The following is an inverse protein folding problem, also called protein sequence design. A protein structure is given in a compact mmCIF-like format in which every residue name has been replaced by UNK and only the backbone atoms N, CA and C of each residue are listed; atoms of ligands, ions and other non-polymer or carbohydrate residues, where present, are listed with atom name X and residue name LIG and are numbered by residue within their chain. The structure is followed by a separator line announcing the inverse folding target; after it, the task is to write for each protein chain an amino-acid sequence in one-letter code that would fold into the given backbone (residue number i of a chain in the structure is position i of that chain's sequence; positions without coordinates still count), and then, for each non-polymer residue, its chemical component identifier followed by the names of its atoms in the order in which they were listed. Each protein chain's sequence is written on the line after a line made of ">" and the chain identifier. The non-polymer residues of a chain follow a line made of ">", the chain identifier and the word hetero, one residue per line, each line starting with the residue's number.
data_IF_849408084310
#
_entry.id   IF_849408084310
#
_cell.length_a   1.000
_cell.length_b   1.000
_cell.length_c   1.000
_cell.angle_alpha   90.00
_cell.angle_beta   90.00
_cell.angle_gamma   90.00
#
_symmetry.space_group_name_H-M   'P 1'
#
loop_
_entity.id
_entity.type
_entity.pdbx_description
1 polymer ?
#
# COMPACT_ATOMS: atom_id res chain seq x y z
N UNK A 1 7.53 44.83 88.68
CA UNK A 1 7.50 45.60 87.57
C UNK A 1 7.96 45.12 86.13
N UNK A 2 6.58 45.22 84.95
CA UNK A 2 6.59 44.58 83.74
C UNK A 2 7.56 45.75 83.14
N UNK A 3 8.44 45.60 82.46
CA UNK A 3 9.07 46.21 81.52
C UNK A 3 8.66 46.41 80.44
N UNK A 4 8.17 47.43 79.51
CA UNK A 4 7.73 47.26 77.83
C UNK A 4 8.69 48.33 77.66
N UNK A 5 9.09 47.82 76.16
CA UNK A 5 9.62 48.60 75.22
C UNK A 5 8.98 49.95 74.72
N UNK A 6 9.85 51.14 74.60
CA UNK A 6 9.75 52.32 73.93
C UNK A 6 8.52 52.25 72.93
N UNK A 7 6.96 52.84 72.98
CA UNK A 7 6.69 52.89 71.19
C UNK A 7 7.17 53.14 70.05
N UNK A 8 8.28 54.06 69.77
CA UNK A 8 8.70 53.87 68.61
C UNK A 8 9.22 53.15 68.16
N UNK A 9 10.58 52.13 69.20
CA UNK A 9 11.13 51.22 68.89
C UNK A 9 10.17 49.86 68.14
N UNK A 10 8.81 50.10 68.83
CA UNK A 10 7.71 49.00 68.59
C UNK A 10 6.93 49.25 67.17
N UNK A 11 6.77 50.25 67.20
CA UNK A 11 6.84 51.09 66.07
C UNK A 11 7.42 51.09 64.16
N UNK A 12 8.95 51.39 64.53
CA UNK A 12 9.91 51.35 64.04
C UNK A 12 10.24 49.48 63.31
N UNK A 13 9.56 48.47 64.43
CA UNK A 13 9.49 47.75 63.76
C UNK A 13 8.48 47.11 63.20
N UNK A 14 7.24 47.13 63.60
CA UNK A 14 6.27 46.96 62.83
C UNK A 14 6.18 47.29 61.14
N UNK A 15 7.07 48.32 61.06
CA UNK A 15 7.11 49.40 59.88
C UNK A 15 7.95 48.46 58.82
N UNK A 16 9.22 47.85 59.77
CA UNK A 16 10.32 47.22 59.16
C UNK A 16 9.78 46.11 58.59
N UNK A 17 9.14 45.12 59.43
CA UNK A 17 8.66 43.79 59.25
C UNK A 17 7.24 43.96 58.39
N UNK A 18 6.31 45.33 58.42
CA UNK A 18 5.22 45.36 57.52
C UNK A 18 5.91 45.61 56.05
N UNK A 19 6.80 46.59 55.62
CA UNK A 19 7.76 46.67 54.79
C UNK A 19 7.94 45.14 54.07
N UNK A 20 8.77 44.24 54.80
CA UNK A 20 9.33 43.15 54.32
C UNK A 20 8.10 41.84 54.19
N UNK A 21 7.08 42.40 54.78
CA UNK A 21 5.69 41.39 54.22
C UNK A 21 5.55 41.84 52.86
N UNK A 22 4.86 43.17 52.54
CA UNK A 22 4.23 43.87 51.44
C UNK A 22 5.25 43.37 50.45
N UNK A 23 6.60 43.44 50.46
CA UNK A 23 7.61 43.21 49.00
C UNK A 23 7.63 41.57 49.06
N UNK A 24 7.62 40.72 50.12
CA UNK A 24 7.30 39.27 49.71
C UNK A 24 6.06 38.77 49.01
N UNK A 25 5.13 39.45 49.37
CA UNK A 25 4.03 39.53 48.94
C UNK A 25 3.38 39.81 47.47
N UNK A 26 4.30 41.10 47.47
CA UNK A 26 4.15 41.44 45.52
C UNK A 26 5.27 40.36 44.90
N UNK A 27 6.35 40.11 45.33
CA UNK A 27 7.14 39.43 44.59
C UNK A 27 6.41 37.65 44.12
N UNK A 28 6.01 37.28 45.54
CA UNK A 28 4.90 35.90 45.47
C UNK A 28 3.84 36.19 44.20
N UNK A 29 3.05 37.35 44.23
CA UNK A 29 1.76 37.95 43.49
C UNK A 29 2.87 38.13 41.94
N UNK A 30 3.85 38.11 41.80
CA UNK A 30 4.62 38.78 40.34
C UNK A 30 4.87 37.48 39.69
N UNK A 31 5.62 36.55 40.41
CA UNK A 31 6.16 35.04 40.36
C UNK A 31 4.44 34.08 39.95
N UNK A 32 3.76 34.32 40.43
CA UNK A 32 2.50 33.68 40.23
C UNK A 32 1.92 34.22 38.80
N UNK A 33 1.62 35.14 38.71
CA UNK A 33 1.28 35.84 37.80
C UNK A 33 2.36 35.17 36.55
N UNK A 34 3.87 35.56 36.69
CA UNK A 34 4.18 35.31 35.57
C UNK A 34 3.96 33.79 35.41
N UNK A 35 3.81 32.83 36.13
CA UNK A 35 4.19 31.81 36.03
C UNK A 35 2.52 31.26 35.24
N UNK A 36 1.52 32.35 35.47
CA UNK A 36 0.31 31.63 35.07
C UNK A 36 0.10 31.89 33.42
N UNK A 37 0.85 33.01 33.19
CA UNK A 37 1.24 33.80 31.93
C UNK A 37 1.89 32.46 30.62
N UNK A 38 2.98 32.26 31.40
CA UNK A 38 3.79 31.21 30.77
C UNK A 38 3.03 29.68 30.35
N UNK A 39 1.66 29.78 31.23
CA UNK A 39 1.47 28.05 31.19
C UNK A 39 0.11 28.64 30.33
N UNK A 40 -0.39 29.88 29.63
CA UNK A 40 -1.23 29.79 28.65
C UNK A 40 -0.78 30.22 27.45
N UNK A 41 0.71 30.47 27.61
CA UNK A 41 1.38 30.16 25.97
C UNK A 41 1.62 29.11 26.12
N UNK A 42 2.30 28.02 26.70
CA UNK A 42 2.47 26.55 26.83
C UNK A 42 1.04 25.57 26.41
N UNK A 43 0.14 26.58 26.85
CA UNK A 43 -0.80 25.50 25.95
C UNK A 43 -1.59 25.85 25.26
N UNK A 44 -1.19 27.30 24.82
CA UNK A 44 -1.68 27.98 23.16
C UNK A 44 -0.12 27.19 22.36
N UNK A 45 0.50 26.96 22.83
CA UNK A 45 1.76 26.16 21.42
C UNK A 45 1.24 24.51 21.52
N UNK A 46 0.60 24.19 22.40
CA UNK A 46 0.49 22.53 22.77
C UNK A 46 -0.82 22.24 21.47
N UNK A 47 -1.69 23.58 21.73
CA UNK A 47 -3.00 23.69 21.06
C UNK A 47 -2.38 23.09 19.50
N UNK A 48 -1.97 24.26 19.13
CA UNK A 48 -1.13 24.67 17.77
C UNK A 48 -0.48 23.14 17.53
N UNK A 49 0.19 22.28 18.13
CA UNK A 49 1.23 21.40 17.61
C UNK A 49 -0.06 20.25 17.49
N UNK A 50 -1.15 20.04 17.98
CA UNK A 50 -2.15 18.93 18.30
C UNK A 50 -2.52 19.07 16.88
N UNK A 51 -3.28 20.54 16.56
CA UNK A 51 -3.91 20.96 15.42
C UNK A 51 -3.04 20.53 14.10
N UNK A 52 -2.28 20.98 14.38
CA UNK A 52 -1.05 20.66 12.95
C UNK A 52 -0.75 19.35 13.16
N UNK A 53 -1.10 18.36 13.90
CA UNK A 53 -0.51 17.01 13.95
C UNK A 53 -2.00 16.49 13.14
N UNK A 54 -2.96 17.00 14.03
CA UNK A 54 -4.38 16.19 13.40
C UNK A 54 -4.47 16.50 12.03
N UNK A 55 -4.04 17.35 11.60
CA UNK A 55 -4.61 17.63 9.90
C UNK A 55 -3.20 16.94 9.24
N UNK A 56 -2.27 16.49 9.34
CA UNK A 56 -1.01 15.87 8.82
C UNK A 56 -1.27 14.50 8.92
N UNK A 57 -2.16 13.61 9.98
CA UNK A 57 -2.23 12.64 10.75
C UNK A 57 -3.82 12.54 9.34
N UNK A 58 -4.64 12.98 9.00
CA UNK A 58 -5.99 13.24 8.40
C UNK A 58 -5.45 12.91 6.64
N UNK A 59 -4.26 13.74 6.92
CA UNK A 59 -3.44 13.87 5.60
C UNK A 59 -2.79 12.32 4.99
N UNK A 60 -2.48 11.92 6.06
CA UNK A 60 -1.39 10.94 5.70
C UNK A 60 -2.48 9.72 5.77
N UNK A 61 -3.46 9.37 6.46
CA UNK A 61 -4.23 8.11 5.97
C UNK A 61 -5.18 8.54 4.86
N UNK A 62 -5.57 10.07 4.52
CA UNK A 62 -5.95 9.82 3.35
C UNK A 62 -5.21 9.19 2.07
N UNK A 63 -3.90 9.56 1.86
CA UNK A 63 -2.75 9.15 0.88
C UNK A 63 -2.64 7.65 1.40
N UNK A 64 -2.68 7.37 2.56
CA UNK A 64 -2.66 5.59 2.55
C UNK A 64 -3.70 4.66 1.93
N UNK A 65 -4.92 5.84 1.94
CA UNK A 65 -6.55 4.83 1.75
C UNK A 65 -6.48 5.18 0.20
N UNK A 66 -5.68 6.14 -0.22
CA UNK A 66 -5.78 6.43 -1.89
C UNK A 66 -4.91 5.58 -2.96
N UNK A 67 -3.12 5.34 -1.62
CA UNK A 67 -2.10 4.38 -2.22
C UNK A 67 -2.84 2.80 -2.26
N UNK A 68 -3.55 2.35 -1.29
CA UNK A 68 -4.64 1.13 -0.84
C UNK A 68 -5.27 1.05 -1.82
N UNK A 69 -6.21 1.57 -2.53
CA UNK A 69 -7.13 1.84 -3.81
C UNK A 69 -6.74 1.52 -4.81
N UNK A 70 -5.21 1.98 -5.12
CA UNK A 70 -4.69 2.26 -6.41
C UNK A 70 -4.07 0.90 -6.67
N UNK A 71 -3.24 0.52 -5.61
CA UNK A 71 -2.75 -1.13 -5.49
C UNK A 71 -3.84 -2.42 -5.62
N UNK A 72 -5.05 -2.08 -5.22
CA UNK A 72 -6.26 -3.16 -5.50
C UNK A 72 -6.89 -2.62 -6.45
N UNK A 73 -6.93 -1.78 -7.34
CA UNK A 73 -7.38 -1.59 -8.45
C UNK A 73 -6.18 -2.42 -9.82
N UNK A 74 -5.13 -2.04 -9.49
CA UNK A 74 -3.88 -3.10 -10.44
C UNK A 74 -3.66 -4.38 -10.26
N UNK A 75 -3.56 -4.67 -9.15
CA UNK A 75 -4.18 -6.28 -8.66
C UNK A 75 -5.25 -6.55 -9.50
N UNK A 76 -6.36 -6.23 -9.45
CA UNK A 76 -7.81 -6.75 -10.31
C UNK A 76 -7.38 -6.51 -11.58
N UNK A 77 -6.65 -5.82 -12.32
CA UNK A 77 -6.57 -5.44 -13.35
C UNK A 77 -5.28 -6.73 -14.29
N UNK A 78 -4.57 -6.68 -13.01
CA UNK A 78 -3.56 -7.70 -13.20
C UNK A 78 -4.04 -9.48 -13.49
N UNK A 79 -4.50 -9.47 -12.68
CA UNK A 79 -5.64 -11.15 -12.42
C UNK A 79 -6.10 -10.84 -13.87
N UNK A 80 -6.97 -9.80 -13.99
CA UNK A 80 -8.01 -9.80 -15.28
C UNK A 80 -7.15 -10.37 -16.34
N UNK A 81 -5.83 -9.44 -16.72
CA UNK A 81 -4.61 -9.71 -17.82
C UNK A 81 -4.34 -10.81 -17.76
N UNK A 82 -4.06 -11.57 -16.39
CA UNK A 82 -3.13 -13.15 -16.10
C UNK A 82 -4.15 -14.25 -17.21
N UNK A 83 -5.87 -13.95 -16.92
CA UNK A 83 -6.89 -15.05 -17.09
C UNK A 83 -7.00 -14.98 -18.55
N UNK A 84 -6.69 -13.61 -18.94
CA UNK A 84 -6.84 -13.37 -20.94
C UNK A 84 -5.82 -14.07 -21.27
N UNK A 85 -4.50 -13.92 -20.74
CA UNK A 85 -3.42 -14.51 -21.48
C UNK A 85 -3.42 -16.26 -21.77
N UNK A 86 -3.75 -16.26 -20.06
CA UNK A 86 -4.08 -17.94 -19.88
C UNK A 86 -5.22 -18.55 -21.12
N UNK A 87 -6.42 -17.93 -21.44
CA UNK A 87 -7.04 -18.58 -22.28
C UNK A 87 -6.20 -18.26 -23.69
N UNK A 88 -5.61 -17.18 -24.07
CA UNK A 88 -5.27 -17.02 -25.20
C UNK A 88 -4.45 -17.67 -25.53
N UNK A 89 -3.48 -18.46 -24.69
CA UNK A 89 -2.25 -19.21 -24.32
C UNK A 89 -2.93 -20.91 -24.87
N UNK A 90 -4.42 -21.27 -24.46
CA UNK A 90 -4.84 -22.09 -24.53
C UNK A 90 -5.01 -22.35 -26.12
N UNK A 91 -5.96 -21.23 -26.19
CA UNK A 91 -6.45 -20.92 -27.80
C UNK A 91 -5.02 -21.55 -28.87
N UNK A 92 -3.94 -20.55 -28.62
CA UNK A 92 -3.02 -20.98 -29.50
C UNK A 92 -2.33 -22.00 -29.72
N UNK A 93 -2.66 -22.84 -28.46
CA UNK A 93 -1.61 -24.31 -28.24
C UNK A 93 -2.88 -25.10 -29.18
N UNK A 94 -3.99 -24.81 -28.36
CA UNK A 94 -5.16 -25.77 -29.79
C UNK A 94 -5.00 -25.57 -31.03
N UNK A 95 -5.04 -24.36 -31.77
CA UNK A 95 -4.74 -23.95 -33.26
C UNK A 95 -3.47 -24.78 -33.41
N UNK A 96 -2.19 -24.75 -32.79
CA UNK A 96 -0.71 -24.86 -33.64
C UNK A 96 -1.08 -26.63 -33.21
N UNK A 97 -1.58 -27.47 -32.27
CA UNK A 97 -1.92 -28.80 -32.51
C UNK A 97 -2.65 -29.09 -34.10
N UNK A 98 -4.21 -28.19 -34.33
CA UNK A 98 -4.83 -28.66 -35.46
C UNK A 98 -4.35 -28.61 -36.60
N UNK A 99 -3.26 -27.59 -37.00
CA UNK A 99 -2.06 -26.99 -37.58
C UNK A 99 -1.24 -28.05 -38.02
N UNK A 100 -1.06 -29.06 -37.00
CA UNK A 100 -0.23 -29.69 -36.98
C UNK A 100 -0.63 -31.19 -37.83
N UNK A 101 -2.15 -31.82 -37.04
CA UNK A 101 -2.34 -32.63 -38.00
C UNK A 101 -2.99 -32.43 -39.19
N UNK A 102 -3.58 -31.21 -39.48
CA UNK A 102 -4.07 -31.08 -40.88
C UNK A 102 -2.63 -30.93 -41.69
N UNK A 103 -1.49 -30.38 -41.72
CA UNK A 103 -0.43 -30.96 -42.25
C UNK A 103 -0.14 -32.10 -42.63
N UNK A 104 0.30 -32.99 -41.82
CA UNK A 104 0.19 -34.42 -41.74
C UNK A 104 -1.39 -34.99 -42.97
N UNK A 105 -1.90 -34.25 -42.59
CA UNK A 105 -3.32 -35.47 -43.57
C UNK A 105 -3.08 -34.02 -44.97
N UNK A 106 -2.93 -33.03 -45.31
CA UNK A 106 -2.75 -32.65 -45.83
C UNK A 106 -1.33 -33.87 -47.39
N UNK A 107 -0.22 -33.59 -46.66
CA UNK A 107 0.66 -34.31 -47.14
C UNK A 107 0.36 -35.68 -47.30
N UNK A 108 -0.32 -36.46 -46.71
CA UNK A 108 -0.92 -37.88 -46.91
C UNK A 108 -1.56 -37.84 -48.14
N UNK A 109 -2.49 -36.60 -48.20
CA UNK A 109 -3.51 -36.96 -49.31
C UNK A 109 -3.07 -36.01 -50.76
N UNK A 110 -1.31 -35.41 -50.68
CA UNK A 110 -1.06 -34.82 -51.69
C UNK A 110 -0.05 -36.05 -52.20
N UNK A 111 0.38 -37.08 -51.91
CA UNK A 111 1.02 -38.28 -51.85
C UNK A 111 0.14 -39.34 -52.67
N UNK A 112 -1.18 -39.44 -52.21
CA UNK A 112 -2.10 -40.01 -52.46
C UNK A 112 -2.71 -39.84 -54.11
N UNK A 113 -2.73 -38.31 -54.01
CA UNK A 113 -2.89 -37.83 -55.46
C UNK A 113 -1.46 -37.54 -56.25
N UNK A 114 -0.68 -38.02 -55.97
CA UNK A 114 0.58 -37.93 -57.12
C UNK A 114 0.53 -39.46 -57.67
N UNK A 115 0.45 -40.18 -56.76
CA UNK A 115 0.31 -41.68 -56.92
C UNK A 115 -0.81 -41.78 -58.52
N UNK A 116 -2.61 -41.31 -57.81
CA UNK A 116 -3.28 -41.27 -58.64
C UNK A 116 -3.17 -40.59 -60.11
N UNK A 117 -2.33 -39.60 -60.26
CA UNK A 117 -2.25 -38.93 -61.52
C UNK A 117 -1.52 -39.87 -61.62
N UNK A 118 -0.12 -40.63 -61.39
CA UNK A 118 0.42 -41.27 -62.11
C UNK A 118 0.42 -42.49 -62.78
N UNK A 119 -0.98 -43.31 -61.74
CA UNK A 119 -1.34 -44.23 -62.29
C UNK A 119 -2.05 -44.15 -63.95
N UNK A 120 -2.81 -43.06 -63.88
CA UNK A 120 -3.84 -42.82 -65.15
C UNK A 120 -2.94 -43.03 -66.69
N UNK A 121 -1.76 -42.77 -66.14
CA UNK A 121 -0.76 -42.66 -67.41
C UNK A 121 -0.66 -44.10 -68.62
N UNK A 122 -1.32 -45.29 -68.10
CA UNK A 122 -1.54 -46.57 -68.57
C UNK A 122 -3.30 -45.79 -69.27
N UNK A 123 -4.43 -45.28 -68.80
CA UNK A 123 -5.44 -45.17 -69.07
C UNK A 123 -5.89 -44.03 -69.77
N UNK A 124 -5.19 -43.10 -70.02
CA UNK A 124 -5.76 -41.64 -70.65
C UNK A 124 -4.39 -41.19 -71.71
N UNK A 125 -4.82 -40.68 -72.06
CA UNK A 125 -4.32 -39.90 -73.72
C UNK A 125 -3.11 -39.13 -73.28
N UNK A 126 -3.36 -38.16 -72.26
CA UNK A 126 -2.64 -37.30 -71.69
C UNK A 126 -2.55 -37.12 -69.95
N UNK A 127 -0.92 -37.42 -69.25
CA UNK A 127 -1.15 -36.93 -68.01
C UNK A 127 -0.16 -35.68 -67.60
N UNK A 128 -0.74 -35.34 -66.29
CA UNK A 128 -0.02 -34.05 -65.71
C UNK A 128 0.96 -34.48 -64.80
N UNK A 129 2.47 -34.03 -65.61
CA UNK A 129 3.35 -34.19 -64.76
C UNK A 129 3.07 -33.10 -63.55
N UNK A 130 2.91 -34.39 -62.60
CA UNK A 130 2.50 -33.46 -61.08
C UNK A 130 4.09 -34.44 -60.42
N UNK A 131 5.28 -33.62 -59.14
CA UNK A 131 5.51 -34.44 -58.46
C UNK A 131 5.66 -33.51 -56.79
N UNK A 132 5.64 -34.22 -56.14
CA UNK A 132 5.02 -33.71 -54.29
C UNK A 132 6.24 -33.77 -54.18
N UNK A 133 6.57 -31.91 -53.46
CA UNK A 133 8.00 -32.29 -52.85
C UNK A 133 7.63 -32.01 -51.11
N UNK A 134 8.27 -33.14 -50.93
CA UNK A 134 8.11 -33.81 -49.44
C UNK A 134 9.29 -32.65 -48.49
N UNK A 135 10.32 -32.02 -49.18
CA UNK A 135 11.28 -31.22 -48.24
C UNK A 135 10.49 -29.80 -47.29
N UNK A 136 9.37 -29.59 -48.53
CA UNK A 136 8.80 -28.07 -48.10
C UNK A 136 7.74 -28.54 -47.09
N UNK A 137 7.17 -29.79 -46.71
CA UNK A 137 6.25 -30.27 -45.63
C UNK A 137 7.58 -30.52 -44.60
N UNK A 138 8.88 -31.14 -44.66
CA UNK A 138 9.74 -31.11 -43.21
C UNK A 138 10.16 -29.80 -43.00
N UNK A 139 9.89 -28.56 -44.09
CA UNK A 139 10.41 -27.40 -43.41
C UNK A 139 9.28 -26.61 -42.64
N UNK A 140 8.14 -26.82 -42.76
CA UNK A 140 6.55 -26.41 -42.06
C UNK A 140 6.87 -27.09 -40.65
N UNK A 141 6.75 -28.39 -40.62
CA UNK A 141 6.59 -28.91 -39.77
C UNK A 141 7.77 -28.55 -38.31
N UNK A 142 9.06 -28.47 -39.24
CA UNK A 142 10.35 -27.76 -38.09
C UNK A 142 10.19 -26.38 -37.60
N UNK A 143 9.15 -25.55 -38.69
CA UNK A 143 8.43 -24.48 -37.92
C UNK A 143 7.55 -24.46 -36.99
N UNK A 144 6.47 -25.24 -37.20
CA UNK A 144 5.31 -25.70 -36.21
C UNK A 144 5.79 -26.00 -35.18
N UNK A 145 7.09 -27.06 -34.54
CA UNK A 145 7.90 -27.66 -33.72
C UNK A 145 8.42 -26.27 -32.92
N UNK A 146 9.18 -25.27 -34.09
CA UNK A 146 9.98 -24.57 -32.49
C UNK A 146 8.76 -23.01 -31.99
N UNK A 147 7.81 -23.13 -33.13
CA UNK A 147 6.89 -22.27 -32.46
C UNK A 147 6.01 -23.19 -30.99
N UNK A 148 5.95 -24.35 -30.73
CA UNK A 148 5.68 -24.71 -29.48
C UNK A 148 6.58 -24.91 -28.13
N UNK A 149 7.59 -25.07 -28.64
CA UNK A 149 9.32 -24.68 -27.91
C UNK A 149 8.74 -23.53 -27.20
N UNK A 150 9.02 -22.45 -27.79
CA UNK A 150 9.84 -21.31 -27.87
C UNK A 150 9.50 -19.95 -26.94
N UNK A 151 7.83 -20.00 -26.50
CA UNK A 151 6.84 -18.68 -26.00
C UNK A 151 5.73 -18.79 -25.25
N UNK A 152 5.73 -20.02 -24.48
CA UNK A 152 4.83 -20.40 -23.44
C UNK A 152 4.69 -20.89 -22.21
N UNK A 153 6.11 -19.71 -21.57
CA UNK A 153 6.76 -20.12 -20.27
C UNK A 153 5.36 -19.76 -18.93
N UNK A 154 4.91 -21.14 -18.47
CA UNK A 154 3.80 -21.19 -17.28
C UNK A 154 4.02 -19.82 -16.66
N UNK A 155 2.98 -19.37 -16.58
CA UNK A 155 2.77 -18.00 -15.54
C UNK A 155 3.32 -18.68 -14.50
N UNK A 156 4.12 -18.17 -13.36
CA UNK A 156 4.16 -18.40 -11.83
C UNK A 156 2.62 -18.61 -11.24
N UNK A 157 2.55 -19.97 -10.42
CA UNK A 157 1.53 -20.09 -9.95
C UNK A 157 1.78 -18.34 -8.82
N UNK A 158 0.09 -17.82 -8.45
CA UNK A 158 -0.05 -17.06 -7.38
C UNK A 158 0.78 -15.50 -7.23
N UNK A 159 0.17 -14.66 -7.93
CA UNK A 159 0.56 -13.19 -7.27
C UNK A 159 0.36 -13.37 -5.87
N UNK A 160 1.45 -13.41 -4.71
CA UNK A 160 0.92 -13.47 -3.88
C UNK A 160 -0.24 -12.20 -3.34
N UNK A 161 -1.36 -12.52 -2.60
CA UNK A 161 -2.47 -11.02 -2.40
C UNK A 161 -1.36 -10.26 -1.25
N UNK A 162 -0.96 -9.02 -1.90
CA UNK A 162 -0.73 -8.37 -1.00
C UNK A 162 -1.73 -7.79 -0.33
N UNK A 163 -2.54 -7.95 1.00
CA UNK A 163 -3.14 -7.14 0.93
C UNK A 163 -2.60 -5.86 2.60
N UNK A 164 -3.43 -4.77 1.66
CA UNK A 164 -3.17 -3.72 2.66
C UNK A 164 -3.94 -3.28 3.62
N UNK A 165 -3.53 -3.69 4.94
CA UNK A 165 -4.15 -3.31 6.44
C UNK A 165 -4.23 -2.42 6.62
N UNK A 166 -4.96 -1.20 7.14
CA UNK A 166 -4.61 -0.04 7.91
C UNK A 166 -4.63 -0.55 9.35
N UNK A 167 -3.84 -0.30 9.80
CA UNK A 167 -3.84 -0.57 11.30
C UNK A 167 -3.55 0.72 12.29
N UNK A 168 -4.74 0.93 12.86
CA UNK A 168 -4.69 1.25 14.10
C UNK A 168 -3.77 1.42 15.00
N UNK A 169 -2.49 1.99 15.56
CA UNK A 169 -1.57 1.57 16.44
C UNK A 169 -2.51 3.03 17.36
N UNK A 170 -2.64 2.56 18.71
CA UNK A 170 -3.11 3.29 19.45
C UNK A 170 -1.84 4.21 20.22
N UNK A 171 -1.70 5.25 20.48
CA UNK A 171 -0.70 6.15 20.63
C UNK A 171 -1.23 5.80 22.12
N UNK A 172 0.14 5.47 23.11
CA UNK A 172 0.50 5.36 24.61
C UNK A 172 0.00 7.66 24.87
N UNK A 173 -0.94 7.14 25.62
CA UNK A 173 -1.08 8.80 26.19
C UNK A 173 -0.16 9.47 26.91
N UNK A 174 0.66 10.40 26.66
CA UNK A 174 0.92 11.06 27.41
C UNK A 174 0.06 12.03 28.13
N UNK A 175 -0.20 11.43 29.55
CA UNK A 175 -0.72 11.52 30.46
C UNK A 175 -0.07 12.98 31.03
N UNK A 176 -0.12 14.44 30.63
CA UNK A 176 -0.09 15.62 31.27
C UNK A 176 -1.72 15.81 31.93
N UNK A 177 -1.90 15.41 32.57
CA UNK A 177 -3.13 15.86 33.80
C UNK A 177 -3.15 17.31 33.90
N UNK A 178 -3.78 18.18 33.26
CA UNK A 178 -3.98 19.41 34.06
C UNK A 178 -4.78 19.48 35.24
N UNK A 179 -3.96 19.83 36.11
CA UNK A 179 -5.16 20.12 37.30
C UNK A 179 -5.53 21.61 37.40
N UNK A 180 -6.54 22.29 36.42
CA UNK A 180 -7.18 23.56 36.80
C UNK A 180 -8.82 23.37 37.16
N UNK A 181 -9.67 23.14 38.11
CA UNK A 181 -10.79 22.80 38.37
C UNK A 181 -10.93 21.53 38.36
N UNK A 182 -10.16 20.62 38.52
CA UNK A 182 -11.15 19.13 39.05
C UNK A 182 -11.13 18.02 37.45
N UNK A 183 -10.97 18.39 36.77
CA UNK A 183 -11.33 17.42 35.59
C UNK A 183 -9.45 17.31 34.11
N UNK A 184 -8.76 16.68 34.62
CA UNK A 184 -7.79 15.75 33.77
C UNK A 184 -8.35 15.93 32.18
N UNK A 185 -7.87 16.86 31.67
CA UNK A 185 -7.64 16.85 29.74
C UNK A 185 -6.81 15.95 29.13
N UNK A 186 -7.04 15.16 28.95
CA UNK A 186 -5.66 14.09 28.02
C UNK A 186 -5.86 14.49 27.08
N UNK A 187 -4.38 15.76 26.66
CA UNK A 187 -4.63 16.18 25.37
C UNK A 187 -4.18 15.39 24.18
N UNK A 188 -3.83 14.29 24.38
CA UNK A 188 -3.05 12.83 23.39
C UNK A 188 -4.00 12.05 23.38
N UNK A 189 -5.37 11.47 24.25
CA UNK A 189 -5.89 10.23 24.30
C UNK A 189 -6.48 9.75 23.21
N UNK A 190 -6.74 10.61 21.84
CA UNK A 190 -7.52 10.26 20.68
C UNK A 190 -6.33 10.27 19.49
N UNK A 191 -4.92 10.52 19.61
CA UNK A 191 -4.37 10.19 18.79
C UNK A 191 -4.43 9.03 17.74
N UNK A 192 -4.84 8.55 16.62
CA UNK A 192 -5.01 7.43 16.18
C UNK A 192 -3.83 7.28 15.04
N UNK A 193 -2.92 6.91 14.87
CA UNK A 193 -1.75 6.57 13.95
C UNK A 193 -2.08 5.32 13.07
N UNK A 194 -2.15 5.45 12.01
CA UNK A 194 -2.19 4.55 10.63
C UNK A 194 -1.17 4.32 10.13
N UNK A 195 -0.61 2.69 9.87
CA UNK A 195 0.22 2.26 9.23
C UNK A 195 -0.21 1.20 8.24
N UNK A 196 0.47 1.11 6.94
CA UNK A 196 -0.16 -0.14 5.93
C UNK A 196 0.80 -1.34 6.63
N UNK A 197 0.07 -2.30 6.71
CA UNK A 197 0.91 -3.23 6.95
C UNK A 197 0.79 -4.62 5.76
N UNK A 198 1.65 -5.36 5.14
CA UNK A 198 1.90 -6.27 4.52
C UNK A 198 0.73 -7.43 5.02
N UNK A 199 -0.36 -7.27 5.07
CA UNK A 199 -0.67 -8.97 5.74
C UNK A 199 -0.84 -10.39 4.28
N UNK A 200 -0.44 -11.12 5.41
CA UNK A 200 -1.12 -12.75 4.90
C UNK A 200 -1.98 -12.94 4.24
N UNK A 201 -3.01 -12.94 3.55
CA UNK A 201 -4.41 -13.75 2.88
C UNK A 201 -4.50 -14.56 4.46
N UNK A 202 -4.45 -14.75 5.44
CA UNK A 202 -4.72 -15.47 6.49
C UNK A 202 -5.02 -14.82 7.39
N UNK A 203 -4.61 -13.22 7.53
CA UNK A 203 -4.65 -12.85 8.84
C UNK A 203 -6.04 -12.24 9.17
N UNK A 204 -7.14 -12.48 8.12
CA UNK A 204 -8.55 -11.54 8.42
C UNK A 204 -9.67 -12.83 8.70
N UNK A 205 -9.62 -13.09 10.27
CA UNK A 205 -10.92 -13.71 11.32
C UNK A 205 -10.89 -12.38 12.69
#
# INVERSE_FOLDING_TARGET
>A
DIRCPSGCRVEGLINKTGKQFMTRMDRAKQSSTASYSSHIESLSAITQLHDTFEENMIRDKDAIIGFAGIGEELRMRLLALKLKVKDQVVKIKGLLSNLQDQLLEMKRIEVDIDIKIRSCQGSCSNVLPYMVNLNNYAAWKAHLASLNTNNMKEMPGHLRPISLLLVQQNATSLEHSIITGGKPLGFFENIQQYTLKLGNYNETV
#
